data_IF_120439580939
#
_entry.id   IF_120439580939
#
_cell.length_a   1.000
_cell.length_b   1.000
_cell.length_c   1.000
_cell.angle_alpha   90.00
_cell.angle_beta   90.00
_cell.angle_gamma   90.00
#
_symmetry.space_group_name_H-M   'P 1'
#
loop_
_entity.id
_entity.type
_entity.pdbx_description
1 polymer ?
#
# COMPACT_ATOMS: atom_id res chain seq x y z
N UNK A 1 23.65 -51.49 42.35
CA UNK A 1 22.00 -51.19 42.34
C UNK A 1 22.13 -50.64 41.33
N UNK A 2 21.41 -50.92 40.03
CA UNK A 2 21.96 -49.93 38.75
C UNK A 2 20.94 -48.55 39.06
N UNK A 3 21.57 -47.39 38.81
CA UNK A 3 20.93 -46.42 38.36
C UNK A 3 20.72 -46.18 37.00
N UNK A 4 19.96 -46.11 36.06
CA UNK A 4 19.86 -45.42 34.38
C UNK A 4 19.62 -44.31 34.30
N UNK A 5 19.85 -43.70 34.01
CA UNK A 5 19.52 -41.77 34.00
C UNK A 5 18.78 -41.45 32.57
N UNK A 6 17.88 -41.15 31.87
CA UNK A 6 17.83 -41.36 30.89
C UNK A 6 17.39 -39.73 30.45
N UNK A 7 18.22 -38.84 29.86
CA UNK A 7 18.31 -37.88 29.82
C UNK A 7 17.50 -37.59 28.32
N UNK A 8 16.45 -37.15 28.69
CA UNK A 8 15.38 -36.69 27.62
C UNK A 8 16.52 -35.52 26.94
N UNK A 9 16.77 -35.26 25.52
CA UNK A 9 17.26 -34.62 25.06
C UNK A 9 15.92 -33.43 24.19
N UNK A 10 15.67 -32.96 24.83
CA UNK A 10 14.15 -31.75 24.44
C UNK A 10 15.16 -31.13 23.02
N UNK A 11 14.96 -31.47 21.75
CA UNK A 11 15.35 -30.94 21.09
C UNK A 11 14.94 -29.23 20.55
N UNK A 12 15.35 -28.74 20.59
CA UNK A 12 16.10 -27.09 19.99
C UNK A 12 15.58 -26.93 19.06
N UNK A 13 14.04 -26.83 18.47
CA UNK A 13 13.74 -26.23 17.67
C UNK A 13 13.98 -24.84 17.40
N UNK A 14 15.06 -24.53 16.69
CA UNK A 14 15.28 -23.05 15.98
C UNK A 14 14.25 -22.90 15.05
N UNK A 15 13.18 -22.02 14.88
CA UNK A 15 12.63 -21.71 14.53
C UNK A 15 13.24 -20.83 13.60
N UNK A 16 13.84 -20.80 12.11
CA UNK A 16 14.48 -20.13 11.60
C UNK A 16 13.56 -18.83 11.43
N UNK A 17 13.32 -17.49 11.76
CA UNK A 17 12.26 -16.85 11.54
C UNK A 17 12.95 -16.08 9.91
N UNK A 18 12.49 -16.58 9.02
CA UNK A 18 12.38 -15.80 7.70
C UNK A 18 11.30 -14.98 7.41
N UNK A 19 11.84 -13.67 7.72
CA UNK A 19 10.83 -12.27 7.27
C UNK A 19 10.16 -12.53 6.58
N UNK A 20 8.71 -12.97 6.67
CA UNK A 20 7.36 -12.67 5.89
C UNK A 20 7.14 -11.60 5.94
N UNK A 21 8.13 -10.97 4.43
CA UNK A 21 7.16 -9.51 4.45
C UNK A 21 6.25 -10.17 3.10
N UNK A 22 5.14 -9.68 3.92
CA UNK A 22 3.62 -9.63 3.11
C UNK A 22 3.63 -8.75 2.20
N UNK A 23 4.75 -8.42 1.39
CA UNK A 23 5.38 -7.61 0.23
C UNK A 23 4.25 -8.11 -0.81
N UNK A 24 2.81 -6.97 -0.76
CA UNK A 24 2.77 -6.91 -2.39
C UNK A 24 3.46 -7.55 -3.18
N UNK A 25 3.02 -8.26 -4.14
CA UNK A 25 4.02 -8.80 -5.52
C UNK A 25 3.74 -7.72 -6.44
N UNK A 26 4.72 -6.59 -6.77
CA UNK A 26 4.22 -5.73 -8.21
C UNK A 26 4.76 -6.34 -9.57
N UNK A 27 3.84 -5.60 -10.01
CA UNK A 27 3.80 -6.01 -11.86
C UNK A 27 4.86 -5.27 -12.29
N UNK A 28 5.38 -5.18 -13.71
CA UNK A 28 6.26 -4.26 -14.55
C UNK A 28 5.73 -2.82 -14.37
N UNK A 29 6.33 -1.49 -14.88
CA UNK A 29 5.84 -0.51 -15.09
C UNK A 29 5.04 -0.23 -15.71
N UNK A 30 4.30 0.75 -15.46
CA UNK A 30 3.06 1.19 -16.27
C UNK A 30 2.69 2.35 -16.78
N UNK A 31 2.81 2.59 -17.97
CA UNK A 31 2.60 4.02 -19.06
C UNK A 31 0.92 4.50 -19.44
N UNK A 32 0.15 4.61 -17.66
CA UNK A 32 -0.66 5.43 -17.58
C UNK A 32 -0.81 6.45 -16.40
N UNK A 33 -2.48 6.55 -15.98
CA UNK A 33 -2.01 7.39 -14.68
C UNK A 33 -3.13 7.03 -14.08
N UNK A 34 -3.26 7.02 -12.61
CA UNK A 34 -4.67 6.74 -11.73
C UNK A 34 -4.55 7.68 -11.29
N UNK A 35 -5.55 7.97 -11.10
CA UNK A 35 -6.51 9.47 -9.64
C UNK A 35 -7.50 8.39 -8.40
N UNK A 36 -7.29 8.60 -7.77
CA UNK A 36 -8.34 8.46 -6.43
C UNK A 36 -8.97 9.21 -5.04
N UNK A 37 -9.63 9.07 -4.35
CA UNK A 37 -10.21 9.95 -3.46
C UNK A 37 -11.22 8.75 -2.59
N UNK A 38 -11.07 9.20 -1.36
CA UNK A 38 -12.44 8.34 -0.26
C UNK A 38 -11.72 8.32 1.09
N UNK A 39 -12.57 6.98 1.67
CA UNK A 39 -12.37 6.24 2.63
C UNK A 39 -12.05 4.98 2.80
N UNK A 40 -11.37 4.65 3.81
CA UNK A 40 -11.48 3.20 4.37
C UNK A 40 -12.49 3.00 5.33
N UNK A 41 -12.64 2.03 6.00
CA UNK A 41 -13.25 1.64 7.42
C UNK A 41 -12.24 0.34 7.71
N UNK A 42 -11.87 0.61 8.98
CA UNK A 42 -11.02 -0.27 9.61
C UNK A 42 -11.93 -2.04 10.27
N UNK A 43 -11.63 -2.62 9.26
CA UNK A 43 -12.54 -4.47 9.97
C UNK A 43 -11.99 -5.16 11.15
N UNK A 44 -10.84 -4.21 11.71
CA UNK A 44 -10.34 -5.09 12.74
C UNK A 44 -9.03 -5.80 12.38
N UNK A 45 -8.73 -6.15 11.07
CA UNK A 45 -7.49 -7.14 10.65
C UNK A 45 -6.29 -6.42 10.18
N UNK A 46 -6.30 -4.97 10.39
CA UNK A 46 -4.92 -3.91 9.78
C UNK A 46 -4.68 -3.27 11.20
N UNK A 47 -3.72 -2.60 11.21
CA UNK A 47 -3.68 -1.35 11.81
C UNK A 47 -4.67 -0.19 11.96
N UNK A 48 -5.16 -0.13 10.93
CA UNK A 48 -6.24 0.74 10.99
C UNK A 48 -7.78 0.03 12.19
N UNK A 49 -8.27 0.97 13.40
CA UNK A 49 -8.71 0.24 14.16
C UNK A 49 -10.42 0.17 13.90
N UNK A 50 -10.85 -1.10 14.92
CA UNK A 50 -12.04 -1.46 14.18
C UNK A 50 -13.36 -0.14 14.46
N UNK A 51 -13.83 0.09 13.04
CA UNK A 51 -15.03 1.08 13.17
C UNK A 51 -14.12 2.50 12.83
N UNK A 52 -12.57 2.84 12.75
CA UNK A 52 -12.30 3.75 12.13
C UNK A 52 -11.90 4.35 11.03
N UNK A 53 -12.34 5.55 10.56
CA UNK A 53 -12.28 5.75 9.09
C UNK A 53 -10.91 6.22 9.25
N UNK A 54 -10.51 5.95 7.95
CA UNK A 54 -9.10 6.86 7.02
C UNK A 54 -9.52 7.39 5.77
N UNK A 55 -9.26 8.97 5.62
CA UNK A 55 -9.69 9.48 4.61
C UNK A 55 -7.91 9.37 3.77
N UNK A 56 -8.22 9.22 2.26
CA UNK A 56 -7.34 9.31 1.37
C UNK A 56 -7.22 10.06 0.24
N UNK A 57 -6.21 10.78 -0.51
CA UNK A 57 -6.53 11.28 -1.86
C UNK A 57 -4.61 10.87 -2.47
N UNK A 58 -5.21 10.07 -3.34
CA UNK A 58 -4.21 9.70 -4.21
C UNK A 58 -3.68 9.95 -5.65
N UNK A 59 -2.88 10.32 -6.38
CA UNK A 59 -2.61 9.91 -7.78
C UNK A 59 -1.20 9.67 -8.26
N UNK A 60 -1.19 8.88 -9.10
CA UNK A 60 0.16 8.03 -9.54
C UNK A 60 0.05 7.57 -10.66
N UNK A 61 1.59 7.62 -11.81
CA UNK A 61 1.68 7.60 -13.01
C UNK A 61 3.35 8.42 -13.24
N UNK A 62 2.82 7.92 -15.11
CA UNK A 62 3.94 8.38 -15.24
C UNK A 62 3.67 9.71 -16.17
N UNK A 63 4.52 11.13 -16.62
CA UNK A 63 3.92 11.92 -17.11
C UNK A 63 5.73 12.63 -17.85
N UNK A 64 5.57 13.02 -19.08
CA UNK A 64 6.73 13.61 -18.99
C UNK A 64 8.10 13.28 -18.92
N UNK A 65 8.19 12.76 -18.99
CA UNK A 65 9.79 11.78 -18.97
C UNK A 65 9.81 11.65 -16.99
N UNK A 66 8.51 11.67 -16.30
CA UNK A 66 8.91 11.94 -14.91
C UNK A 66 7.84 10.89 -14.06
N UNK A 67 8.30 10.57 -13.18
CA UNK A 67 7.00 9.96 -11.96
C UNK A 67 6.26 11.12 -11.58
N UNK A 68 5.05 10.68 -11.25
CA UNK A 68 3.85 12.02 -11.50
C UNK A 68 2.87 11.45 -10.08
N UNK A 69 2.09 12.35 -9.24
CA UNK A 69 1.60 11.37 -8.50
C UNK A 69 1.26 12.75 -6.89
N UNK A 70 0.88 12.34 -6.12
CA UNK A 70 0.26 12.42 -4.89
C UNK A 70 0.08 11.71 -3.44
N UNK A 71 0.33 11.92 -2.40
CA UNK A 71 -0.44 11.18 -1.54
C UNK A 71 -0.90 11.87 -0.20
N UNK A 72 -1.89 11.80 0.24
CA UNK A 72 -2.52 12.27 1.91
C UNK A 72 -3.09 10.85 2.24
N UNK A 73 -2.86 10.77 3.43
CA UNK A 73 -4.17 9.68 4.62
C UNK A 73 -4.31 10.41 5.57
N UNK A 74 -5.23 10.13 6.04
CA UNK A 74 -5.26 10.52 7.55
C UNK A 74 -6.42 9.19 8.05
N UNK A 75 -5.49 9.09 9.23
CA UNK A 75 -6.26 7.85 9.95
C UNK A 75 -6.68 8.37 11.13
N UNK A 76 -7.55 8.12 11.55
CA UNK A 76 -8.93 8.77 12.90
C UNK A 76 -8.88 7.40 13.44
N UNK A 77 -8.38 6.86 13.54
CA UNK A 77 -8.20 5.52 14.89
C UNK A 77 -7.31 6.74 16.27
N UNK A 78 -6.66 7.51 16.41
CA UNK A 78 -6.32 8.33 17.28
C UNK A 78 -6.67 10.16 17.42
N UNK A 79 -6.47 10.75 18.20
CA UNK A 79 -6.62 11.80 18.36
C UNK A 79 -5.79 12.63 18.94
N UNK A 80 -4.98 13.51 18.50
CA UNK A 80 -4.95 13.90 16.54
C UNK A 80 -4.87 12.85 16.04
N UNK A 81 -5.59 12.73 14.48
CA UNK A 81 -5.75 11.78 13.08
C UNK A 81 -4.31 12.00 13.39
N UNK A 82 -3.43 10.41 12.96
CA UNK A 82 -2.05 10.22 12.15
C UNK A 82 -2.36 10.64 10.49
N UNK A 83 -1.34 11.78 10.17
CA UNK A 83 -1.58 12.37 9.13
C UNK A 83 -0.32 11.83 7.88
N UNK A 84 -0.49 11.36 7.01
CA UNK A 84 0.49 10.99 6.25
C UNK A 84 0.86 12.21 4.96
N UNK A 85 1.48 13.27 4.55
CA UNK A 85 1.85 13.71 3.45
C UNK A 85 2.69 12.76 2.80
N UNK A 86 2.92 12.62 0.70
CA UNK A 86 3.26 12.14 0.12
C UNK A 86 4.32 12.97 0.04
N UNK A 87 5.53 13.51 -0.32
CA UNK A 87 6.52 13.91 -0.14
C UNK A 87 7.34 13.87 -2.05
N UNK A 88 6.97 13.05 -2.22
CA UNK A 88 7.53 12.25 -3.64
C UNK A 88 6.97 10.81 -4.21
N UNK A 89 6.71 10.93 -5.60
CA UNK A 89 6.54 9.49 -5.89
C UNK A 89 7.86 9.10 -6.95
N UNK A 90 8.19 7.59 -6.42
CA UNK A 90 9.38 7.17 -6.73
C UNK A 90 8.98 5.91 -8.02
N UNK A 91 7.56 5.35 -8.04
CA UNK A 91 7.34 4.56 -8.74
C UNK A 91 5.93 4.31 -8.95
N UNK A 92 5.75 3.61 -10.26
CA UNK A 92 4.34 3.78 -10.58
C UNK A 92 4.55 2.51 -11.98
N UNK A 93 3.62 1.34 -11.02
CA UNK A 93 3.51 -0.05 -11.76
C UNK A 93 2.46 -1.00 -11.83
N UNK A 94 2.16 -1.83 -12.34
CA UNK A 94 1.24 -2.51 -12.57
C UNK A 94 1.00 -2.86 -11.21
N UNK A 95 -0.35 -3.82 -10.69
CA UNK A 95 -0.22 -4.19 -9.46
C UNK A 95 -0.16 -5.94 -10.11
N UNK A 96 -0.19 -7.08 -9.29
CA UNK A 96 -0.18 -8.13 -9.76
C UNK A 96 -1.09 -9.06 -9.71
N UNK A 97 -2.12 -8.67 -9.05
CA UNK A 97 -3.72 -9.74 -9.15
C UNK A 97 -4.40 -9.29 -10.20
N UNK A 98 -4.43 -7.91 -10.68
CA UNK A 98 -5.02 -7.67 -11.85
C UNK A 98 -4.64 -6.93 -12.67
N UNK A 99 -3.65 -6.26 -13.60
CA UNK A 99 -3.02 -5.64 -14.28
C UNK A 99 -3.57 -4.67 -14.92
N UNK A 100 -5.04 -4.69 -15.52
CA UNK A 100 -5.64 -4.39 -16.10
C UNK A 100 -6.43 -3.24 -15.26
N UNK A 101 -6.59 -3.20 -14.31
CA UNK A 101 -7.25 -2.40 -12.72
C UNK A 101 -6.54 -2.05 -11.84
N UNK A 102 -5.15 -2.55 -11.52
CA UNK A 102 -4.69 -2.56 -10.34
C UNK A 102 -3.62 -1.82 -10.76
N UNK A 103 -3.24 -0.60 -9.94
CA UNK A 103 -1.65 0.37 -10.18
C UNK A 103 -1.25 -0.01 -8.08
N UNK A 104 0.56 0.45 -8.68
CA UNK A 104 1.03 0.43 -7.31
C UNK A 104 1.48 1.82 -7.30
N UNK A 105 1.49 1.97 -6.29
CA UNK A 105 2.27 3.64 -6.53
C UNK A 105 3.47 3.63 -4.93
N UNK A 106 4.65 3.79 -5.74
CA UNK A 106 5.47 4.36 -4.51
C UNK A 106 6.01 5.48 -4.33
N UNK A 107 6.55 5.93 -2.57
CA UNK A 107 7.29 6.79 -2.56
C UNK A 107 7.84 7.53 -1.50
N UNK A 108 7.92 8.48 -1.21
CA UNK A 108 8.33 8.68 -0.07
C UNK A 108 7.35 9.86 0.96
N UNK A 109 7.46 9.75 2.43
CA UNK A 109 6.12 10.70 3.32
C UNK A 109 7.32 11.03 4.25
N UNK A 110 6.08 12.30 4.69
CA UNK A 110 6.34 12.74 5.81
C UNK A 110 5.08 12.36 7.08
N UNK A 111 5.12 11.92 8.15
CA UNK A 111 3.71 11.57 9.38
C UNK A 111 3.87 12.32 10.30
N UNK A 112 3.06 12.68 10.71
CA UNK A 112 2.65 13.75 11.73
C UNK A 112 3.93 14.93 11.66
N UNK A 113 4.37 15.49 10.72
CA UNK A 113 5.53 16.26 10.43
C UNK A 113 6.62 15.90 10.69
N UNK A 114 6.74 14.62 10.80
CA UNK A 114 8.13 13.79 10.70
C UNK A 114 8.82 13.15 9.03
N UNK A 115 9.74 13.76 8.46
CA UNK A 115 10.22 13.27 7.70
C UNK A 115 10.99 11.70 7.69
N UNK A 116 11.34 11.04 6.48
CA UNK A 116 12.21 9.95 6.64
C UNK A 116 11.30 8.77 6.43
N UNK A 117 10.10 8.52 5.88
CA UNK A 117 9.01 7.52 5.98
C UNK A 117 9.34 6.78 4.24
N UNK A 118 8.64 6.16 4.25
CA UNK A 118 8.27 5.66 2.85
C UNK A 118 6.94 5.19 2.93
N UNK A 119 6.21 5.11 1.29
CA UNK A 119 4.57 4.49 1.02
C UNK A 119 4.85 3.19 -0.07
N UNK A 120 3.96 2.56 0.34
CA UNK A 120 3.16 1.95 -0.72
C UNK A 120 1.49 1.97 -0.89
N UNK A 121 1.16 2.62 -1.93
CA UNK A 121 -0.22 2.25 -2.01
C UNK A 121 -0.74 1.39 -3.39
N UNK A 122 -1.47 0.65 -3.08
CA UNK A 122 -2.36 -0.22 -4.24
C UNK A 122 -3.68 0.24 -3.93
N UNK A 123 -4.05 0.51 -5.59
CA UNK A 123 -5.17 0.85 -5.64
C UNK A 123 -6.20 -0.15 -7.07
N UNK A 124 -7.39 -0.35 -6.99
CA UNK A 124 -7.92 -0.94 -8.32
C UNK A 124 -9.06 -0.04 -8.18
N UNK A 125 -9.23 -0.01 -9.55
CA UNK A 125 -10.48 0.48 -10.12
C UNK A 125 -11.24 -0.73 -10.57
N UNK A 126 -12.74 -0.73 -9.94
CA UNK A 126 -13.30 -1.64 -10.18
C UNK A 126 -14.81 -1.82 -10.60
N UNK A 127 -14.68 -0.30 -11.26
CA UNK A 127 -16.20 0.23 -12.08
C UNK A 127 -16.90 1.74 -11.23
N UNK A 128 -17.71 2.27 -11.91
CA UNK A 128 -18.77 3.24 -11.62
C UNK A 128 -19.74 2.69 -11.00
N UNK A 129 -20.28 3.37 -9.80
CA UNK A 129 -19.57 3.93 -9.03
C UNK A 129 -18.67 3.24 -7.89
N UNK A 130 -17.71 3.94 -7.89
CA UNK A 130 -16.68 3.01 -6.96
C UNK A 130 -16.64 2.65 -5.51
N UNK A 131 -17.43 3.62 -5.09
CA UNK A 131 -18.10 3.00 -3.37
C UNK A 131 -18.35 1.30 -3.81
N UNK A 132 -18.01 0.64 -2.66
CA UNK A 132 -17.95 -1.14 -2.37
C UNK A 132 -17.61 -1.70 -3.44
N UNK A 133 -16.67 -1.06 -4.11
CA UNK A 133 -16.23 -1.80 -5.08
C UNK A 133 -14.58 -1.56 -5.26
N UNK A 134 -14.18 -0.21 -5.30
CA UNK A 134 -12.83 -0.06 -5.59
C UNK A 134 -12.13 -0.35 -4.70
N UNK A 135 -10.86 -0.35 -4.61
CA UNK A 135 -9.80 -0.64 -3.39
C UNK A 135 -8.75 0.31 -3.30
N UNK A 136 -8.36 0.12 -1.53
CA UNK A 136 -7.87 1.12 -1.79
C UNK A 136 -6.55 0.28 -0.36
N UNK A 137 -5.04 0.39 -0.77
CA UNK A 137 -4.64 0.05 0.26
C UNK A 137 -3.38 0.55 0.71
N UNK A 138 -2.41 0.73 1.88
CA UNK A 138 -1.64 1.59 2.24
C UNK A 138 -0.49 0.63 3.01
N UNK A 139 1.18 0.67 2.81
CA UNK A 139 1.97 0.06 3.29
C UNK A 139 2.77 1.72 3.56
N UNK A 140 3.06 1.93 5.01
CA UNK A 140 4.17 2.70 5.51
C UNK A 140 5.07 2.07 6.30
N UNK A 141 6.52 2.52 6.13
CA UNK A 141 7.68 2.04 6.98
C UNK A 141 8.86 3.01 7.26
N UNK A 142 9.43 3.41 8.07
CA UNK A 142 10.56 4.05 8.24
C UNK A 142 11.88 2.98 8.27
N UNK A 143 11.96 1.58 8.04
CA UNK A 143 12.86 0.59 7.73
C UNK A 143 13.18 -0.31 8.84
N UNK A 144 12.35 0.12 9.82
CA UNK A 144 12.01 -0.39 11.47
C UNK A 144 10.64 -0.99 11.56
N UNK A 145 9.86 -0.05 11.45
CA UNK A 145 8.24 -0.46 11.26
C UNK A 145 7.06 -0.19 10.37
N UNK A 146 6.26 -1.10 10.39
CA UNK A 146 5.62 -0.95 9.35
C UNK A 146 4.14 -0.25 9.83
N UNK A 147 3.44 0.10 9.20
CA UNK A 147 1.41 0.15 9.11
C UNK A 147 0.98 -0.05 8.26
N UNK A 148 0.24 -0.90 7.98
CA UNK A 148 -0.79 -1.75 6.69
C UNK A 148 -2.40 -1.45 7.17
N UNK A 149 -2.99 -0.58 6.23
CA UNK A 149 -4.45 -0.70 6.22
C UNK A 149 -5.23 -0.91 4.91
N UNK A 150 -6.52 -0.74 5.09
CA UNK A 150 -7.41 -1.03 3.17
C UNK A 150 -7.28 -3.05 2.88
N UNK A 151 -7.78 -2.89 1.83
CA UNK A 151 -8.89 -4.07 1.16
C UNK A 151 -7.58 -5.31 1.18
N UNK A 152 -6.36 -4.95 1.02
CA UNK A 152 -5.21 -6.23 0.81
C UNK A 152 -5.51 -7.01 2.26
N UNK A 153 -5.40 -5.88 2.98
CA UNK A 153 -5.06 -6.51 4.83
C UNK A 153 -6.51 -6.63 5.47
N UNK A 154 -7.29 -7.10 4.52
CA UNK A 154 -8.84 -7.40 5.34
C UNK A 154 -9.61 -6.25 5.63
N UNK A 155 -9.64 -4.73 5.44
CA UNK A 155 -10.80 -3.47 5.45
C UNK A 155 -11.93 -3.69 4.47
N UNK A 156 -12.01 -4.33 3.61
CA UNK A 156 -12.44 -4.20 2.40
C UNK A 156 -12.17 -3.27 1.22
N UNK A 157 -13.15 -2.93 0.34
CA UNK A 157 -13.33 -1.91 -0.70
C UNK A 157 -13.55 -0.70 -0.01
N UNK A 158 -13.50 0.70 -0.48
CA UNK A 158 -13.45 1.85 0.24
C UNK A 158 -14.93 2.18 0.35
N UNK A 159 -15.08 2.60 1.44
CA UNK A 159 -16.49 2.74 2.24
C UNK A 159 -17.35 4.09 1.65
N UNK A 160 -16.61 4.72 0.66
CA UNK A 160 -16.88 5.93 -0.14
C UNK A 160 -15.61 6.61 -1.03
N UNK A 161 -16.32 7.50 -1.94
CA UNK A 161 -15.41 8.25 -3.33
C UNK A 161 -15.33 7.32 -4.10
N UNK A 162 -13.69 7.37 -5.07
CA UNK A 162 -14.06 6.42 -6.24
C UNK A 162 -12.32 6.39 -6.59
N UNK A 163 -11.95 5.34 -7.42
CA UNK A 163 -10.86 5.47 -7.99
C UNK A 163 -11.09 5.34 -9.96
N UNK A 164 -9.74 5.91 -10.71
CA UNK A 164 -9.85 5.87 -12.01
C UNK A 164 -9.07 6.25 -12.17
N UNK A 165 -8.60 4.68 -12.70
CA UNK A 165 -7.98 4.30 -13.87
C UNK A 165 -8.17 5.26 -15.41
N UNK A 166 -7.28 6.38 -15.62
CA UNK A 166 -6.89 6.73 -16.85
C UNK A 166 -6.14 6.17 -18.15
N UNK A 167 -6.82 6.50 -19.43
CA UNK A 167 -6.47 5.76 -20.55
C UNK A 167 -5.19 6.40 -20.62
N UNK A 168 -3.95 5.68 -21.57
CA UNK A 168 -2.69 6.39 -21.73
C UNK A 168 -2.64 7.75 -22.47
N UNK A 169 -2.28 8.61 -22.30
CA UNK A 169 -2.53 9.78 -23.67
C UNK A 169 -0.52 9.97 -23.73
N UNK A 170 0.00 10.57 -25.14
CA UNK A 170 0.88 10.94 -25.21
C UNK A 170 2.09 11.70 -24.10
N UNK A 171 1.71 11.97 -23.20
CA UNK A 171 2.33 13.00 -22.11
C UNK A 171 2.74 12.03 -21.01
N UNK A 172 1.58 10.47 -21.06
CA UNK A 172 2.55 9.38 -19.99
C UNK A 172 3.40 8.94 -20.70
N UNK A 173 4.75 9.08 -20.57
CA UNK A 173 6.03 9.11 -20.92
C UNK A 173 6.77 9.07 -19.57
N UNK A 174 7.60 7.79 -19.02
CA UNK A 174 7.70 7.30 -18.22
C UNK A 174 9.45 7.81 -17.38
N UNK A 175 10.19 7.88 -16.78
CA UNK A 175 11.38 8.37 -16.68
C UNK A 175 12.37 7.79 -17.57
N UNK A 176 13.86 8.04 -18.04
CA UNK A 176 14.89 7.75 -18.85
C UNK A 176 15.12 6.09 -17.73
N UNK A 177 14.79 4.96 -18.93
CA UNK A 177 15.35 3.81 -18.43
C UNK A 177 14.34 2.84 -17.75
N UNK A 178 13.13 3.53 -17.98
CA UNK A 178 12.11 3.28 -17.34
C UNK A 178 11.14 2.59 -18.86
N UNK A 179 10.97 1.15 -18.61
CA UNK A 179 10.43 0.73 -19.89
C UNK A 179 8.90 0.43 -19.99
N UNK A 180 7.79 1.20 -20.72
CA UNK A 180 6.36 0.19 -20.02
C UNK A 180 6.17 -0.94 -21.02
N UNK A 181 5.45 -1.84 -20.81
CA UNK A 181 4.98 -2.95 -21.33
C UNK A 181 4.01 -2.82 -22.96
#
# INVERSE_FOLDING_TARGET
MRSIIYIVSIGLLVVASHPVSAGIAVGGPACDFVTGGGFIVGAGASFLAFGASANFGVGGGVKNGAFWGHLEYNDHSTSPPMQVHGTSVTGYLLGTNNPSTDRVITGTARINGVDGFTYMVEVTDNGEPGRGTDKFSITLSNGGEFYEAGSNYGDGPIAGGNIQLHKANPSNTPPPGVTCP
#
